data_IF_116590956890
#
_entry.id   IF_116590956890
#
_cell.length_a   1.000
_cell.length_b   1.000
_cell.length_c   1.000
_cell.angle_alpha   90.00
_cell.angle_beta   90.00
_cell.angle_gamma   90.00
#
_symmetry.space_group_name_H-M   'P 1'
#
loop_
_entity.id
_entity.type
_entity.pdbx_description
1 polymer ?
#
# COMPACT_ATOMS: atom_id res chain seq x y z
N UNK A 1 -7.15 -14.21 -12.28
CA UNK A 1 -6.07 -13.21 -11.25
C UNK A 1 -4.83 -14.44 -11.56
N UNK A 2 -3.58 -13.98 -12.03
CA UNK A 2 -2.63 -14.40 -11.59
C UNK A 2 -2.21 -14.45 -10.25
N UNK A 3 -2.48 -15.96 -9.16
CA UNK A 3 -2.15 -15.82 -8.02
C UNK A 3 -1.19 -15.12 -7.24
N UNK A 4 0.00 -14.91 -8.01
CA UNK A 4 1.12 -14.64 -8.04
C UNK A 4 1.43 -13.39 -7.93
N UNK A 5 0.99 -12.54 -8.05
CA UNK A 5 1.10 -11.21 -8.27
C UNK A 5 -0.36 -10.69 -7.30
N UNK A 6 -0.63 -11.88 -6.34
CA UNK A 6 -1.76 -10.74 -5.92
C UNK A 6 -1.00 -10.63 -4.90
N UNK A 7 -1.29 -8.85 -4.36
CA UNK A 7 -0.73 -7.83 -2.98
C UNK A 7 -1.64 -8.49 -1.94
N UNK A 8 -2.43 -9.00 -1.94
CA UNK A 8 -2.88 -9.34 -0.36
C UNK A 8 -2.63 -11.11 -0.16
N UNK A 9 -1.93 -10.61 1.04
CA UNK A 9 -0.99 -11.99 1.73
C UNK A 9 -1.86 -12.73 2.28
N UNK A 10 -3.17 -13.49 1.74
CA UNK A 10 -3.60 -14.46 2.22
C UNK A 10 -3.44 -15.94 1.74
N UNK A 11 -2.33 -15.78 1.04
CA UNK A 11 -2.07 -16.61 0.27
C UNK A 11 -0.59 -16.81 0.22
N UNK A 12 0.37 -16.82 1.28
CA UNK A 12 1.38 -16.61 1.54
C UNK A 12 1.62 -17.55 2.32
N UNK A 13 2.82 -18.85 1.43
CA UNK A 13 3.19 -19.78 2.42
C UNK A 13 3.97 -18.98 3.74
N UNK A 14 4.14 -19.74 5.26
CA UNK A 14 5.01 -19.13 6.67
C UNK A 14 6.66 -18.67 5.62
N UNK A 15 6.99 -19.35 4.92
CA UNK A 15 8.25 -19.19 4.33
C UNK A 15 8.53 -18.36 3.45
N UNK A 16 7.35 -17.87 2.77
CA UNK A 16 7.06 -16.60 2.06
C UNK A 16 6.69 -15.32 2.67
N UNK A 17 6.18 -15.13 3.83
CA UNK A 17 6.07 -14.24 5.30
C UNK A 17 7.90 -14.20 5.57
N UNK A 18 8.47 -15.05 5.80
CA UNK A 18 9.47 -15.00 6.25
C UNK A 18 10.64 -13.92 5.38
N UNK A 19 10.53 -14.99 4.27
CA UNK A 19 11.81 -13.84 3.17
C UNK A 19 11.03 -12.24 2.96
N UNK A 20 9.73 -12.11 3.15
CA UNK A 20 9.40 -10.68 2.91
C UNK A 20 9.94 -10.04 3.81
N UNK A 21 9.42 -10.39 5.13
CA UNK A 21 10.54 -9.81 6.36
C UNK A 21 11.80 -9.40 6.13
N UNK A 22 12.24 -10.59 5.67
CA UNK A 22 13.38 -10.32 5.54
C UNK A 22 14.19 -9.08 4.59
N UNK A 23 13.51 -9.30 3.46
CA UNK A 23 13.81 -8.04 2.73
C UNK A 23 13.58 -6.89 2.99
N UNK A 24 11.96 -6.30 3.86
CA UNK A 24 12.09 -5.31 4.89
C UNK A 24 13.72 -4.44 5.24
N UNK A 25 13.50 -3.12 5.16
CA UNK A 25 14.51 -2.19 5.56
C UNK A 25 14.28 -2.17 7.27
N UNK A 26 15.75 -2.14 7.95
CA UNK A 26 15.37 -2.11 9.50
C UNK A 26 15.57 -0.53 9.97
N UNK A 27 16.11 0.43 9.51
CA UNK A 27 16.39 1.61 9.66
C UNK A 27 15.81 2.35 8.33
N UNK A 28 16.44 4.01 9.03
CA UNK A 28 16.20 4.75 7.89
C UNK A 28 16.97 4.74 6.75
N UNK A 29 18.43 4.52 7.55
CA UNK A 29 19.25 4.13 6.18
C UNK A 29 19.37 3.00 5.59
N UNK A 30 18.61 1.99 5.41
CA UNK A 30 18.35 1.13 4.70
C UNK A 30 17.16 1.40 4.01
N UNK A 31 15.80 2.34 4.32
CA UNK A 31 15.01 2.87 3.09
C UNK A 31 15.45 3.59 2.06
N UNK A 32 15.23 3.03 1.06
CA UNK A 32 15.81 3.54 -0.39
C UNK A 32 14.18 4.55 -0.60
N UNK A 33 14.12 6.16 -1.05
CA UNK A 33 13.72 6.58 -1.51
C UNK A 33 12.17 7.46 -0.53
N UNK A 34 11.71 8.46 -0.75
CA UNK A 34 11.24 9.15 -0.34
C UNK A 34 11.67 10.21 1.00
N UNK A 35 13.06 10.40 0.21
CA UNK A 35 13.89 11.55 0.85
C UNK A 35 13.31 12.60 2.08
N UNK A 36 12.58 13.26 1.14
CA UNK A 36 11.65 14.57 1.86
C UNK A 36 10.93 14.05 3.51
N UNK A 37 10.44 13.15 3.00
CA UNK A 37 9.47 11.95 4.43
C UNK A 37 10.42 11.80 5.72
N UNK A 38 11.58 11.19 5.03
CA UNK A 38 12.80 10.38 5.65
C UNK A 38 13.22 11.44 6.74
N UNK A 39 14.03 12.48 5.55
CA UNK A 39 14.50 13.98 6.71
C UNK A 39 13.47 14.54 7.69
N UNK A 40 12.72 14.89 7.13
CA UNK A 40 11.05 15.65 8.32
C UNK A 40 11.81 13.97 9.86
N UNK A 41 11.19 12.70 9.26
CA UNK A 41 10.92 12.17 10.41
C UNK A 41 12.30 11.44 10.78
N UNK A 42 13.54 11.54 10.50
CA UNK A 42 15.02 11.83 11.26
C UNK A 42 14.81 12.62 12.26
N UNK A 43 14.32 13.98 12.38
CA UNK A 43 14.57 15.35 13.17
C UNK A 43 13.45 15.07 13.81
N UNK A 44 11.98 14.47 13.65
CA UNK A 44 11.24 14.67 14.51
C UNK A 44 11.85 13.41 15.58
N UNK A 45 11.74 12.28 15.28
CA UNK A 45 12.18 10.83 16.00
C UNK A 45 13.66 11.68 17.14
N UNK A 46 14.46 12.10 16.23
CA UNK A 46 15.64 12.35 17.46
C UNK A 46 15.36 13.60 18.31
N UNK A 47 13.76 14.68 18.06
CA UNK A 47 13.51 15.47 18.63
C UNK A 47 12.69 14.82 19.82
N UNK A 48 11.96 13.96 19.66
CA UNK A 48 10.62 12.66 20.51
C UNK A 48 12.23 11.67 21.62
N UNK A 49 12.98 11.43 20.94
CA UNK A 49 14.24 10.96 21.86
C UNK A 49 14.92 11.69 22.85
N UNK A 50 15.17 13.01 22.45
CA UNK A 50 15.90 13.84 23.35
C UNK A 50 14.96 14.39 24.48
N UNK A 51 13.70 14.64 24.13
CA UNK A 51 13.29 14.81 25.13
C UNK A 51 12.13 13.71 26.02
N UNK A 52 12.08 12.80 25.81
CA UNK A 52 11.89 11.36 26.40
C UNK A 52 10.22 11.39 25.81
N UNK A 53 9.79 11.70 25.10
CA UNK A 53 7.85 11.98 24.74
C UNK A 53 7.71 10.81 23.84
N UNK A 54 6.41 10.45 24.13
CA UNK A 54 6.11 9.60 22.89
C UNK A 54 5.87 10.36 21.72
N UNK A 55 6.41 10.63 20.00
CA UNK A 55 5.81 10.95 19.17
C UNK A 55 5.14 11.11 18.31
N UNK A 56 4.63 12.14 17.82
CA UNK A 56 3.54 13.16 17.85
C UNK A 56 2.64 11.70 16.66
N UNK A 57 1.05 11.87 16.81
CA UNK A 57 0.85 10.84 15.95
C UNK A 57 0.63 10.92 14.41
N UNK A 58 1.18 10.04 13.40
CA UNK A 58 1.68 10.28 12.33
C UNK A 58 0.58 9.75 11.04
N UNK A 59 0.78 10.34 10.43
CA UNK A 59 -0.89 9.74 9.19
C UNK A 59 0.61 9.16 8.23
N UNK A 60 0.36 7.67 7.73
CA UNK A 60 0.91 7.78 6.39
C UNK A 60 -0.09 7.50 5.16
N UNK A 61 -0.07 8.30 4.25
CA UNK A 61 -0.93 7.69 2.93
C UNK A 61 -0.49 7.88 1.67
N UNK A 62 -1.30 7.38 0.79
CA UNK A 62 -0.85 6.89 -0.56
C UNK A 62 -1.17 5.59 -1.16
N UNK A 63 -0.95 5.49 -2.15
CA UNK A 63 -0.62 3.91 -3.22
C UNK A 63 -0.81 2.86 -2.25
N UNK A 64 -0.85 1.16 -2.98
CA UNK A 64 -0.29 0.32 -1.80
C UNK A 64 0.66 0.02 -1.94
N UNK A 65 1.85 -0.44 -1.51
CA UNK A 65 2.58 -1.38 -1.83
C UNK A 65 4.19 -0.27 -1.85
N UNK A 66 4.01 1.08 -1.29
CA UNK A 66 4.84 2.30 -0.74
C UNK A 66 5.91 1.91 0.26
N UNK A 67 5.74 0.86 1.15
CA UNK A 67 6.38 1.12 2.51
C UNK A 67 5.87 1.89 3.11
N UNK A 68 4.40 2.07 3.58
CA UNK A 68 3.54 2.60 4.86
C UNK A 68 4.35 1.85 6.32
N UNK A 69 3.53 0.34 6.06
CA UNK A 69 3.89 -0.41 7.26
C UNK A 69 5.32 -0.55 7.65
N UNK A 70 6.24 -0.48 6.50
CA UNK A 70 7.89 -0.41 6.80
C UNK A 70 8.12 0.58 7.77
N UNK A 71 7.97 2.17 7.26
CA UNK A 71 8.25 3.03 7.88
C UNK A 71 7.44 2.64 9.63
N UNK A 72 6.50 2.54 9.56
CA UNK A 72 5.63 2.56 11.12
C UNK A 72 6.68 1.68 11.84
N UNK A 73 7.63 0.33 11.33
CA UNK A 73 8.03 -0.31 11.90
C UNK A 73 9.79 0.06 12.39
N UNK A 74 10.17 1.19 11.08
CA UNK A 74 11.25 1.44 11.28
C UNK A 74 11.38 2.89 12.42
N UNK A 75 10.10 3.40 12.25
CA UNK A 75 10.04 4.61 13.68
C UNK A 75 9.56 4.35 14.94
N UNK A 76 9.16 2.59 15.22
CA UNK A 76 9.49 1.91 16.52
C UNK A 76 11.07 1.99 16.99
N UNK A 77 12.01 1.19 16.03
CA UNK A 77 13.18 0.97 16.21
C UNK A 77 13.70 2.15 16.24
N UNK A 78 13.90 3.26 15.74
CA UNK A 78 14.22 4.39 15.74
C UNK A 78 13.81 5.26 16.96
N UNK A 79 12.96 5.30 17.54
CA UNK A 79 12.04 5.42 19.08
C UNK A 79 12.99 4.38 20.23
N UNK A 80 12.97 3.16 20.12
CA UNK A 80 13.69 1.85 20.85
C UNK A 80 12.41 1.72 21.58
N UNK A 81 11.23 1.90 20.95
CA UNK A 81 10.45 1.18 21.70
C UNK A 81 9.29 -0.02 21.11
N UNK A 82 8.92 -0.49 21.47
CA UNK A 82 7.47 -1.67 21.17
C UNK A 82 6.43 -1.10 19.99
N UNK A 83 5.85 -1.99 19.43
CA UNK A 83 4.84 -1.88 18.22
C UNK A 83 3.96 -3.15 18.28
N UNK A 84 2.96 -2.21 18.71
CA UNK A 84 1.45 -2.96 18.08
C UNK A 84 1.13 -2.61 16.71
N UNK A 85 0.65 -4.16 16.52
CA UNK A 85 0.22 -3.78 14.78
C UNK A 85 -1.13 -4.54 14.69
N UNK A 86 -2.36 -3.44 14.43
CA UNK A 86 -3.67 -4.20 13.94
C UNK A 86 -4.24 -3.17 12.59
N UNK A 87 -4.96 -3.44 12.04
CA UNK A 87 -6.34 -2.86 10.83
C UNK A 87 -7.50 -2.45 11.11
N UNK A 88 -8.07 -1.09 10.32
CA UNK A 88 -9.15 -0.86 10.70
C UNK A 88 -10.13 -2.20 10.85
N UNK A 89 -10.21 -2.72 9.62
CA UNK A 89 -11.00 -3.70 9.67
C UNK A 89 -11.26 -4.86 10.72
N UNK A 90 -10.03 -5.19 11.55
CA UNK A 90 -10.10 -5.76 12.67
C UNK A 90 -10.81 -5.23 14.03
N UNK A 91 -10.59 -4.24 13.78
CA UNK A 91 -11.33 -3.14 15.25
C UNK A 91 -12.46 -2.64 15.05
N UNK A 92 -13.45 -3.86 15.34
CA UNK A 92 -15.08 -4.28 14.83
C UNK A 92 -15.57 -3.03 16.22
N UNK A 93 -15.30 -3.22 17.62
CA UNK A 93 -15.95 -3.04 19.01
C UNK A 93 -14.69 -2.58 19.37
N UNK A 94 -15.31 -1.16 19.90
CA UNK A 94 -14.60 -0.30 21.39
C UNK A 94 -13.87 -1.01 22.24
N UNK A 95 -14.17 -2.25 22.48
CA UNK A 95 -13.45 -2.95 23.86
C UNK A 95 -12.08 -3.21 22.74
N UNK A 96 -12.31 -4.40 21.28
CA UNK A 96 -10.99 -4.22 20.64
C UNK A 96 -9.97 -3.69 20.85
N UNK A 97 -10.05 -2.07 20.69
CA UNK A 97 -9.14 -1.05 20.71
C UNK A 97 -8.85 -0.72 21.99
N UNK A 98 -9.83 -0.40 23.17
CA UNK A 98 -9.24 -0.38 24.34
C UNK A 98 -8.60 -1.49 24.84
N UNK A 99 -8.39 -3.18 24.60
CA UNK A 99 -7.35 -3.97 24.90
C UNK A 99 -6.27 -3.86 24.26
N UNK A 100 -5.97 -3.25 23.16
CA UNK A 100 -5.09 -2.49 22.53
C UNK A 100 -4.60 -1.50 23.17
N UNK A 101 -5.30 -0.58 23.17
CA UNK A 101 -4.25 0.41 24.19
C UNK A 101 -3.84 0.17 25.27
N UNK A 102 -4.67 -0.18 26.86
CA UNK A 102 -4.54 -0.62 28.04
C UNK A 102 -2.82 -1.64 27.68
N UNK A 103 -2.92 -2.14 27.20
CA UNK A 103 -1.96 -3.07 26.83
C UNK A 103 -0.36 -2.44 26.31
N UNK A 104 -0.39 -1.34 25.99
CA UNK A 104 0.77 -0.72 25.37
C UNK A 104 1.70 0.20 26.82
N UNK A 105 2.91 0.07 26.61
CA UNK A 105 4.06 0.40 27.69
C UNK A 105 3.88 2.13 27.20
N UNK A 106 4.82 2.70 28.00
CA UNK A 106 5.26 4.34 27.52
C UNK A 106 5.88 4.57 26.12
N UNK A 107 5.40 5.26 25.41
CA UNK A 107 6.07 5.37 23.87
C UNK A 107 5.75 4.96 23.24
N UNK A 108 4.98 3.31 23.45
CA UNK A 108 4.80 2.54 22.21
C UNK A 108 4.53 2.80 21.25
N UNK A 109 4.48 2.30 19.99
CA UNK A 109 3.69 2.80 18.87
C UNK A 109 2.40 1.52 18.55
N UNK A 110 1.05 2.26 18.57
CA UNK A 110 0.47 1.36 17.81
C UNK A 110 -0.18 1.90 16.75
N UNK A 111 0.24 0.60 15.11
CA UNK A 111 -0.19 0.95 14.09
C UNK A 111 -0.89 0.66 13.72
N UNK A 112 -2.17 1.28 12.66
CA UNK A 112 -3.37 0.49 12.46
C UNK A 112 -3.44 1.28 10.72
N UNK A 113 -3.46 -0.09 10.05
CA UNK A 113 -3.51 -0.38 8.51
C UNK A 113 -4.76 0.16 8.33
N UNK A 114 -5.25 0.66 7.25
CA UNK A 114 -6.53 0.90 6.23
C UNK A 114 -7.27 1.76 7.56
N UNK A 115 -6.39 2.27 8.03
CA UNK A 115 -7.53 3.51 9.05
C UNK A 115 -8.35 3.86 8.88
N UNK A 116 -8.94 4.28 7.60
CA UNK A 116 -9.79 4.64 6.75
C UNK A 116 -11.33 3.61 7.32
N UNK A 117 -11.06 2.23 7.56
CA UNK A 117 -12.09 1.58 7.54
C UNK A 117 -12.33 0.96 8.72
N UNK A 118 -12.07 1.89 9.85
CA UNK A 118 -12.20 1.81 10.97
C UNK A 118 -13.84 2.74 11.42
N UNK A 119 -14.85 1.80 12.15
CA UNK A 119 -16.29 2.09 12.27
C UNK A 119 -16.41 3.20 13.06
N UNK A 120 -17.14 4.32 12.79
CA UNK A 120 -17.50 5.97 13.21
C UNK A 120 -17.36 6.02 14.59
N UNK A 121 -17.68 4.15 15.38
CA UNK A 121 -18.05 4.19 17.15
C UNK A 121 -16.61 3.99 17.61
N UNK A 122 -15.73 3.06 16.83
CA UNK A 122 -14.56 3.04 17.20
C UNK A 122 -13.53 4.13 16.84
N UNK A 123 -13.87 5.28 15.90
CA UNK A 123 -13.00 6.20 15.50
C UNK A 123 -13.05 7.26 16.87
N UNK A 124 -14.55 7.61 17.24
CA UNK A 124 -15.20 8.14 17.92
C UNK A 124 -14.42 8.12 19.42
N UNK A 125 -13.92 6.64 20.04
CA UNK A 125 -13.26 6.47 21.05
C UNK A 125 -11.40 6.24 20.69
N UNK A 126 -11.31 6.40 19.60
CA UNK A 126 -9.57 6.84 19.27
C UNK A 126 -9.46 7.99 19.53
N UNK A 127 -10.51 9.57 19.21
CA UNK A 127 -10.28 10.47 19.52
C UNK A 127 -9.58 11.03 20.98
N UNK A 128 -10.69 10.36 21.98
CA UNK A 128 -10.01 10.94 23.29
C UNK A 128 -9.01 10.03 23.59
N UNK A 129 -8.10 8.94 23.07
CA UNK A 129 -6.85 8.48 23.23
C UNK A 129 -6.13 9.05 23.02
N UNK A 130 -6.23 9.87 21.54
CA UNK A 130 -5.33 10.84 20.58
C UNK A 130 -4.71 11.89 21.48
N UNK A 131 -6.18 12.52 21.96
CA UNK A 131 -6.00 13.66 22.11
C UNK A 131 -5.78 14.05 24.31
N UNK A 132 -5.93 13.19 25.12
CA UNK A 132 -6.16 13.02 26.47
C UNK A 132 -5.26 11.99 27.30
N UNK A 133 -5.00 10.75 25.73
CA UNK A 133 -4.34 8.94 26.92
C UNK A 133 -5.65 9.09 27.90
N UNK A 134 -6.77 8.67 27.46
CA UNK A 134 -7.89 8.16 27.97
C UNK A 134 -8.87 7.76 27.27
N UNK A 135 -9.65 6.40 27.95
CA UNK A 135 -10.29 6.14 26.97
C UNK A 135 -12.03 5.72 27.92
N UNK A 136 -13.11 6.09 27.76
CA UNK A 136 -14.30 5.69 29.25
C UNK A 136 -14.61 4.56 28.08
N UNK A 137 -14.92 3.91 28.97
CA UNK A 137 -15.41 2.24 28.82
C UNK A 137 -16.97 2.06 29.34
N UNK A 138 -17.96 1.84 28.77
CA UNK A 138 -19.25 1.24 29.23
C UNK A 138 -19.43 0.05 29.61
N UNK A 139 -19.43 -0.21 30.80
CA UNK A 139 -19.31 -2.02 31.28
C UNK A 139 -20.70 -2.10 31.63
N UNK A 140 -21.80 -1.82 31.41
CA UNK A 140 -23.46 -2.31 31.72
C UNK A 140 -23.67 -1.55 30.36
N UNK A 141 -25.00 -1.87 29.70
CA UNK A 141 -25.95 -1.16 29.09
C UNK A 141 -26.99 -1.12 29.57
N UNK A 142 -27.66 0.34 29.26
CA UNK A 142 -29.26 -0.10 29.71
C UNK A 142 -29.48 1.18 31.18
N UNK A 143 -30.25 0.93 32.01
CA UNK A 143 -30.54 1.92 32.65
C UNK A 143 -29.33 2.09 34.14
N UNK A 144 -28.97 1.12 33.77
CA UNK A 144 -27.70 1.21 34.91
C UNK A 144 -26.15 1.22 34.23
N UNK A 145 -26.26 1.49 33.26
CA UNK A 145 -25.25 1.75 32.12
C UNK A 145 -24.09 2.49 33.34
N UNK A 146 -22.62 2.20 33.44
CA UNK A 146 -21.50 3.43 34.10
C UNK A 146 -20.26 3.10 32.71
N UNK A 147 -19.79 3.69 33.09
CA UNK A 147 -18.55 4.87 32.09
C UNK A 147 -17.57 4.64 33.27
N UNK A 148 -16.58 4.03 32.73
CA UNK A 148 -15.28 3.97 33.83
C UNK A 148 -14.39 4.55 32.56
N UNK A 149 -13.84 5.46 33.05
CA UNK A 149 -12.31 6.17 32.28
C UNK A 149 -11.32 5.32 32.93
N UNK A 150 -10.31 5.10 31.89
CA UNK A 150 -9.39 4.39 32.43
C UNK A 150 -7.83 5.08 31.31
N UNK A 151 -7.24 5.80 31.90
CA UNK A 151 -5.80 6.43 31.62
C UNK A 151 -4.74 5.42 30.96
N UNK A 152 -4.23 5.82 30.43
CA UNK A 152 -3.92 5.13 28.92
C UNK A 152 -1.94 5.63 29.33
N UNK A 153 -1.16 4.81 28.96
CA UNK A 153 0.30 5.62 28.79
C UNK A 153 -0.05 6.60 27.11
N UNK A 154 1.23 7.27 27.85
CA UNK A 154 1.47 8.10 26.47
C UNK A 154 2.11 7.24 25.60
N UNK A 155 1.43 7.52 24.01
CA UNK A 155 2.01 6.45 23.04
C UNK A 155 2.05 7.19 21.99
N UNK A 156 2.13 6.65 20.63
CA UNK A 156 2.14 6.87 19.56
C UNK A 156 1.30 6.03 18.28
N UNK A 157 0.07 6.93 17.87
CA UNK A 157 -0.25 6.37 16.82
C UNK A 157 0.23 6.80 15.54
N UNK A 158 0.12 5.74 14.50
CA UNK A 158 0.37 5.70 13.13
C UNK A 158 -0.41 5.10 12.81
N UNK A 159 -1.09 5.63 11.98
CA UNK A 159 -2.22 5.31 10.60
C UNK A 159 -2.13 4.97 9.30
N UNK A 160 -2.16 4.07 9.03
CA UNK A 160 -1.92 4.11 7.26
C UNK A 160 -3.14 3.85 6.50
N UNK A 161 -3.25 4.63 5.24
CA UNK A 161 -4.72 4.53 4.25
C UNK A 161 -4.25 4.39 2.99
N UNK A 162 -4.91 4.13 2.13
CA UNK A 162 -4.77 4.45 0.90
C UNK A 162 -5.56 5.23 0.40
N UNK A 163 -6.57 5.75 0.93
CA UNK A 163 -7.98 6.93 1.24
C UNK A 163 -7.94 7.49 1.84
N UNK A 164 -6.98 8.71 1.85
CA UNK A 164 -7.00 9.96 2.93
C UNK A 164 -8.16 10.83 2.50
N UNK A 165 -9.02 10.30 1.40
CA UNK A 165 -10.21 10.90 1.53
C UNK A 165 -11.40 10.68 2.07
N UNK A 166 -11.27 9.09 2.73
CA UNK A 166 -12.45 8.37 3.43
C UNK A 166 -12.46 9.37 4.90
N UNK A 167 -10.87 9.55 5.25
CA UNK A 167 -10.88 9.73 6.77
C UNK A 167 -11.80 11.42 6.95
N UNK A 168 -12.88 10.98 7.89
CA UNK A 168 -13.46 12.33 8.62
C UNK A 168 -12.08 13.47 9.20
N UNK A 169 -12.75 14.97 8.77
CA UNK A 169 -11.89 15.66 9.41
C UNK A 169 -11.05 15.88 10.37
N UNK A 170 -11.94 15.61 11.69
CA UNK A 170 -11.49 15.26 13.10
C UNK A 170 -10.42 14.46 13.34
N UNK A 171 -10.49 13.41 12.72
CA UNK A 171 -9.58 12.30 12.56
C UNK A 171 -8.23 12.40 12.07
N UNK A 172 -8.28 13.10 10.72
CA UNK A 172 -7.20 13.90 10.00
C UNK A 172 -6.30 14.67 11.04
N UNK A 173 -6.92 15.66 11.86
CA UNK A 173 -6.33 17.05 12.41
C UNK A 173 -5.79 16.69 13.66
N UNK A 174 -6.04 15.21 13.87
CA UNK A 174 -5.28 14.71 15.20
C UNK A 174 -3.64 13.85 14.89
N UNK A 175 -3.86 14.18 13.62
CA UNK A 175 -2.25 13.34 13.43
C UNK A 175 -1.47 14.64 13.03
N UNK A 176 -0.48 14.79 14.22
CA UNK A 176 0.57 16.21 13.77
C UNK A 176 1.36 15.74 12.77
N UNK A 177 1.88 14.77 12.40
CA UNK A 177 2.63 14.56 11.24
C UNK A 177 1.97 14.03 10.16
N UNK A 178 1.87 14.56 9.10
CA UNK A 178 0.81 13.75 7.56
C UNK A 178 2.14 13.42 6.45
N UNK A 179 2.39 12.17 6.02
CA UNK A 179 3.39 11.75 4.69
C UNK A 179 2.39 11.47 3.86
N UNK A 180 2.72 11.80 2.65
CA UNK A 180 2.27 10.97 1.65
C UNK A 180 3.11 10.70 0.73
N UNK A 181 3.29 9.48 0.72
CA UNK A 181 4.52 8.68 0.02
C UNK A 181 3.43 8.57 -1.56
N UNK A 182 5.26 8.36 -2.48
CA UNK A 182 4.82 8.41 -3.64
C UNK A 182 5.42 7.20 -4.22
N UNK A 183 5.04 7.20 -5.75
CA UNK A 183 5.86 6.32 -6.33
C UNK A 183 7.21 6.16 -6.36
N UNK A 184 7.70 5.46 -6.80
CA UNK A 184 9.40 4.55 -6.86
C UNK A 184 9.71 5.07 -8.30
N UNK A 185 10.85 5.76 -8.56
CA UNK A 185 11.17 5.71 -10.29
C UNK A 185 12.22 4.27 -10.32
N UNK A 186 11.87 4.38 -11.53
CA UNK A 186 12.87 3.03 -11.97
C UNK A 186 14.15 2.52 -11.31
N UNK A 187 14.76 3.67 -11.42
CA UNK A 187 16.09 3.84 -10.33
C UNK A 187 16.33 3.07 -9.34
N UNK A 188 15.59 3.95 -8.80
CA UNK A 188 15.54 3.02 -7.22
C UNK A 188 14.82 2.27 -6.99
N UNK A 189 13.66 1.79 -8.16
CA UNK A 189 13.20 0.33 -7.84
C UNK A 189 14.80 -0.59 -8.14
N UNK A 190 15.44 -0.38 -9.00
CA UNK A 190 16.50 -1.10 -9.53
C UNK A 190 17.53 -1.26 -8.17
N UNK A 191 18.02 -0.72 -7.57
CA UNK A 191 18.35 -0.11 -6.70
C UNK A 191 18.29 -1.57 -5.17
N UNK A 192 16.62 -1.27 -5.35
CA UNK A 192 15.85 -1.98 -4.26
C UNK A 192 15.97 -3.74 -4.69
N UNK A 193 16.19 -3.83 -6.19
CA UNK A 193 15.88 -5.30 -6.43
C UNK A 193 17.14 -5.66 -6.45
N UNK A 194 18.09 -5.10 -6.52
CA UNK A 194 19.66 -5.85 -6.42
C UNK A 194 20.12 -5.71 -5.23
N UNK A 195 19.42 -4.91 -4.08
CA UNK A 195 19.70 -5.12 -2.39
C UNK A 195 19.01 -6.47 -2.16
N UNK A 196 17.60 -6.62 -2.89
CA UNK A 196 16.89 -7.89 -2.47
C UNK A 196 17.36 -9.09 -3.05
N UNK A 197 18.07 -8.85 -4.06
CA UNK A 197 18.75 -10.18 -4.38
C UNK A 197 19.69 -10.86 -3.99
N UNK A 198 20.86 -9.61 -3.73
CA UNK A 198 21.49 -9.88 -2.62
C UNK A 198 21.42 -10.85 -1.22
N UNK A 199 20.19 -9.91 -0.46
CA UNK A 199 19.56 -10.72 0.48
C UNK A 199 19.16 -12.67 0.40
N UNK A 200 18.96 -12.46 -0.47
CA UNK A 200 17.94 -13.64 -1.18
C UNK A 200 19.49 -14.66 -1.81
N UNK A 201 20.38 -14.02 -1.57
CA UNK A 201 21.99 -14.70 -2.27
C UNK A 201 21.42 -14.75 -4.34
N UNK A 202 20.82 -14.48 -4.79
CA UNK A 202 21.08 -14.58 -6.29
C UNK A 202 21.54 -13.38 -6.73
N UNK A 203 22.29 -13.78 -8.07
CA UNK A 203 23.42 -12.56 -8.56
C UNK A 203 22.45 -12.41 -9.49
N UNK A 204 22.10 -10.80 -9.75
CA UNK A 204 21.03 -10.57 -10.46
C UNK A 204 22.16 -9.23 -11.04
N UNK A 205 22.10 -8.98 -13.08
CA UNK A 205 22.95 -8.18 -13.51
C UNK A 205 21.99 -6.72 -13.82
N UNK A 206 22.75 -5.60 -13.50
CA UNK A 206 22.05 -4.24 -13.65
C UNK A 206 20.88 -4.17 -14.73
N UNK A 207 20.62 -4.62 -16.02
CA UNK A 207 20.08 -4.88 -17.07
C UNK A 207 18.64 -5.30 -16.66
N UNK A 208 19.01 -6.45 -16.29
CA UNK A 208 17.96 -7.26 -15.50
C UNK A 208 16.90 -6.35 -14.21
N UNK A 209 17.89 -6.04 -13.41
CA UNK A 209 17.08 -5.37 -12.28
C UNK A 209 16.33 -3.69 -13.00
N UNK A 210 16.74 -3.23 -13.77
CA UNK A 210 16.33 -2.08 -14.78
C UNK A 210 14.88 -3.16 -15.21
N UNK A 211 14.82 -3.85 -16.04
CA UNK A 211 13.83 -4.70 -16.90
C UNK A 211 13.20 -4.67 -15.93
N UNK A 212 13.33 -5.48 -14.39
CA UNK A 212 12.33 -5.66 -13.76
C UNK A 212 11.39 -4.50 -13.03
N UNK A 213 12.35 -3.36 -12.54
CA UNK A 213 11.90 -2.09 -11.89
C UNK A 213 11.25 -1.31 -13.02
N UNK A 214 10.91 -1.52 -14.51
CA UNK A 214 10.61 -0.95 -14.97
C UNK A 214 8.87 -1.24 -15.12
N UNK A 215 8.66 -3.04 -14.69
CA UNK A 215 7.69 -3.63 -15.15
C UNK A 215 6.81 -3.53 -13.51
N UNK A 216 7.31 -2.41 -12.46
CA UNK A 216 6.99 -2.78 -10.98
C UNK A 216 6.17 -2.10 -10.18
N UNK A 217 5.58 -1.26 -11.52
CA UNK A 217 4.37 -0.51 -11.40
C UNK A 217 4.79 0.90 -10.28
N UNK A 218 6.12 0.72 -10.07
CA UNK A 218 6.17 2.17 -9.02
C UNK A 218 6.68 1.82 -7.92
N UNK A 219 5.94 0.56 -7.51
CA UNK A 219 5.91 -0.07 -6.07
C UNK A 219 7.01 -1.30 -5.77
N UNK A 220 7.80 -0.85 -4.54
CA UNK A 220 8.78 -1.71 -3.75
C UNK A 220 7.82 -3.41 -3.69
N UNK A 221 6.46 -3.30 -3.23
CA UNK A 221 6.08 -4.82 -3.39
C UNK A 221 6.04 -5.53 -4.95
N UNK A 222 5.40 -4.64 -5.31
CA UNK A 222 5.33 -5.44 -7.12
C UNK A 222 7.11 -5.78 -7.33
N UNK A 223 7.84 -4.91 -7.01
CA UNK A 223 9.23 -4.94 -7.52
C UNK A 223 9.76 -6.57 -6.91
N UNK A 224 9.70 -6.28 -5.58
CA UNK A 224 10.11 -8.08 -4.26
C UNK A 224 9.46 -8.83 -5.52
N UNK A 225 7.67 -8.47 -5.70
CA UNK A 225 7.11 -9.74 -6.06
C UNK A 225 7.58 -10.82 -7.46
N UNK A 226 7.85 -9.73 -8.46
CA UNK A 226 8.05 -9.85 -9.56
C UNK A 226 10.20 -10.76 -9.28
N UNK A 227 10.82 -10.05 -8.46
CA UNK A 227 12.16 -10.66 -8.41
C UNK A 227 12.15 -11.98 -7.99
N UNK A 228 11.26 -12.47 -6.63
CA UNK A 228 11.06 -13.84 -6.60
C UNK A 228 10.56 -14.52 -7.82
N UNK A 229 9.52 -14.44 -8.50
CA UNK A 229 9.35 -15.23 -9.64
C UNK A 229 9.98 -15.58 -10.46
N UNK A 230 11.13 -14.56 -10.67
CA UNK A 230 12.13 -14.41 -11.99
C UNK A 230 12.65 -15.25 -11.16
N UNK A 231 13.52 -15.47 -10.20
CA UNK A 231 14.45 -16.40 -9.19
C UNK A 231 14.20 -17.79 -9.34
N UNK A 232 12.73 -17.68 -9.36
CA UNK A 232 12.43 -19.28 -9.77
C UNK A 232 12.85 -20.14 -11.22
N UNK A 233 12.23 -18.76 -12.12
CA UNK A 233 12.66 -19.31 -13.10
C UNK A 233 14.58 -19.50 -13.46
N UNK A 234 15.05 -18.58 -12.83
CA UNK A 234 16.20 -18.34 -12.83
C UNK A 234 16.68 -19.81 -12.57
N UNK A 235 16.07 -20.30 -10.97
CA UNK A 235 16.93 -21.97 -10.79
C UNK A 235 16.73 -22.65 -11.80
N UNK A 236 15.56 -22.79 -11.97
CA UNK A 236 14.73 -24.16 -12.97
C UNK A 236 15.18 -24.09 -14.43
N UNK A 237 14.85 -23.19 -15.30
CA UNK A 237 15.36 -23.02 -16.55
C UNK A 237 16.63 -22.16 -17.00
N UNK A 238 17.35 -21.37 -15.75
CA UNK A 238 18.78 -20.63 -16.12
C UNK A 238 19.66 -21.57 -15.51
N UNK A 239 20.69 -20.42 -15.21
CA UNK A 239 21.91 -21.29 -14.81
C UNK A 239 22.32 -20.70 -13.19
N UNK A 240 20.82 -20.45 -12.48
CA UNK A 240 21.07 -19.98 -11.33
C UNK A 240 21.77 -17.93 -10.77
N UNK A 241 21.49 -17.41 -11.91
CA UNK A 241 21.58 -16.28 -12.37
C UNK A 241 20.43 -15.47 -12.82
N UNK A 242 20.16 -14.37 -12.32
CA UNK A 242 19.18 -13.27 -13.00
C UNK A 242 19.44 -12.85 -14.09
N UNK A 243 20.00 -12.92 -15.44
CA UNK A 243 20.28 -11.80 -16.31
C UNK A 243 18.97 -11.64 -17.48
N UNK A 244 19.06 -10.54 -18.24
CA UNK A 244 17.75 -10.38 -18.91
C UNK A 244 17.09 -11.06 -19.72
N UNK A 245 17.66 -11.97 -20.34
CA UNK A 245 17.00 -13.20 -21.14
C UNK A 245 15.93 -13.95 -20.44
N UNK A 246 16.54 -14.49 -18.56
CA UNK A 246 15.81 -15.00 -18.21
C UNK A 246 14.93 -14.56 -17.62
N UNK A 247 14.83 -13.19 -17.53
CA UNK A 247 14.26 -11.47 -16.90
C UNK A 247 12.83 -11.64 -17.85
N UNK A 248 13.26 -11.52 -19.32
CA UNK A 248 12.39 -11.34 -20.28
C UNK A 248 11.54 -12.49 -20.47
N UNK A 249 12.01 -14.07 -20.43
CA UNK A 249 11.04 -15.47 -20.62
C UNK A 249 10.21 -15.16 -19.57
N UNK A 250 10.37 -14.78 -17.79
CA UNK A 250 9.64 -15.07 -17.05
C UNK A 250 8.43 -13.66 -17.13
N UNK A 251 9.40 -12.66 -17.30
CA UNK A 251 7.60 -11.45 -17.46
C UNK A 251 7.08 -12.08 -18.47
N UNK A 252 7.39 -12.53 -19.93
CA UNK A 252 6.58 -13.12 -20.56
C UNK A 252 5.44 -14.53 -20.24
N UNK A 253 6.10 -15.19 -19.59
CA UNK A 253 5.18 -16.47 -18.85
C UNK A 253 4.56 -15.94 -17.71
N UNK A 254 4.89 -15.20 -17.01
CA UNK A 254 4.05 -14.25 -16.45
C UNK A 254 2.83 -13.31 -16.70
N UNK A 255 2.78 -13.04 -17.72
CA UNK A 255 1.44 -12.24 -18.23
C UNK A 255 1.81 -10.98 -18.12
N UNK A 256 3.37 -10.82 -18.04
CA UNK A 256 3.52 -8.67 -17.64
C UNK A 256 4.29 -7.74 -18.86
N UNK A 257 3.18 -7.47 -19.44
CA UNK A 257 3.72 -6.29 -20.82
C UNK A 257 4.52 -5.71 -20.78
N UNK A 258 5.24 -4.70 -21.49
CA UNK A 258 6.18 -3.93 -21.92
C UNK A 258 5.66 -2.27 -20.84
N UNK A 259 4.59 -2.35 -20.28
CA UNK A 259 4.23 -1.35 -19.57
C UNK A 259 3.73 -1.68 -17.84
N UNK A 260 4.53 -3.00 -17.53
CA UNK A 260 3.76 -3.45 -16.29
C UNK A 260 2.74 -4.13 -16.07
N UNK A 261 1.55 -3.72 -17.32
CA UNK A 261 0.16 -4.08 -16.84
C UNK A 261 0.23 -6.10 -17.15
N UNK A 262 -0.85 -6.36 -15.70
CA UNK A 262 -0.97 -7.80 -16.09
C UNK A 262 -1.98 -7.92 -16.93
N UNK A 263 -2.56 -9.56 -16.90
CA UNK A 263 -3.87 -9.95 -17.62
C UNK A 263 -5.09 -9.39 -16.86
N UNK A 264 -5.20 -8.70 -15.53
CA UNK A 264 -6.28 -8.41 -15.29
C UNK A 264 -6.58 -6.93 -15.61
N UNK A 265 -5.32 -5.86 -16.11
CA UNK A 265 -5.24 -4.40 -16.05
C UNK A 265 -5.69 -4.56 -17.90
N UNK A 266 -5.03 -5.78 -18.88
CA UNK A 266 -5.37 -5.38 -20.01
C UNK A 266 -6.45 -6.07 -20.26
N UNK A 267 -7.52 -6.97 -19.43
CA UNK A 267 -8.96 -7.18 -19.60
C UNK A 267 -9.93 -6.49 -18.92
N UNK A 268 -9.31 -5.11 -18.47
CA UNK A 268 -10.10 -3.78 -17.81
C UNK A 268 -9.98 -3.16 -19.23
N UNK A 269 -8.93 -2.69 -19.85
CA UNK A 269 -8.98 -1.46 -21.03
C UNK A 269 -9.37 -2.18 -22.11
N UNK A 270 -9.33 -3.71 -22.75
CA UNK A 270 -10.32 -4.55 -23.58
C UNK A 270 -11.31 -4.50 -23.19
N UNK A 271 -12.10 -4.80 -22.24
CA UNK A 271 -13.37 -4.69 -22.15
C UNK A 271 -14.10 -3.19 -21.87
N UNK A 272 -13.26 -1.73 -21.36
CA UNK A 272 -13.69 -0.63 -21.81
C UNK A 272 -13.81 -0.30 -23.67
N UNK A 273 -12.76 -0.69 -24.31
CA UNK A 273 -12.93 -1.02 -25.70
C UNK A 273 -13.90 -1.15 -26.36
N UNK A 274 -13.90 -2.43 -26.18
CA UNK A 274 -14.72 -3.26 -26.76
C UNK A 274 -16.22 -3.94 -26.76
N UNK A 275 -16.34 -3.68 -25.34
CA UNK A 275 -17.52 -3.94 -24.87
C UNK A 275 -18.37 -2.50 -24.71
N UNK A 276 -17.78 -1.65 -24.03
CA UNK A 276 -18.04 -0.19 -23.75
C UNK A 276 -18.18 1.08 -24.91
N UNK A 277 -17.23 0.50 -26.00
CA UNK A 277 -17.01 2.02 -26.93
C UNK A 277 -15.79 3.32 -26.22
N UNK A 278 -14.83 2.73 -25.12
CA UNK A 278 -13.82 3.89 -24.41
C UNK A 278 -14.29 3.92 -23.27
N UNK A 279 -15.70 3.90 -23.16
CA UNK A 279 -16.54 4.66 -21.86
C UNK A 279 -17.06 5.51 -22.58
N UNK A 280 -18.03 6.47 -21.16
CA UNK A 280 -17.57 6.58 -20.02
C UNK A 280 -18.77 5.22 -19.44
N UNK A 281 -18.17 4.57 -18.42
CA UNK A 281 -18.75 3.24 -17.76
C UNK A 281 -18.50 3.20 -16.00
N UNK A 282 -19.48 2.95 -15.23
CA UNK A 282 -19.92 3.15 -13.99
C UNK A 282 -18.94 1.98 -13.27
N UNK A 283 -18.02 2.28 -12.22
CA UNK A 283 -17.35 1.26 -11.78
C UNK A 283 -18.34 -0.50 -11.08
N UNK A 284 -19.15 -0.30 -10.89
CA UNK A 284 -20.38 -1.75 -10.79
C UNK A 284 -20.16 -2.23 -11.85
N UNK A 285 -20.71 -1.45 -13.23
CA UNK A 285 -20.47 -1.97 -14.48
C UNK A 285 -19.37 -3.04 -14.84
N UNK A 286 -18.47 -2.17 -14.80
CA UNK A 286 -17.04 -2.65 -15.13
C UNK A 286 -16.61 -3.44 -14.08
N UNK A 287 -17.18 -3.35 -12.46
CA UNK A 287 -16.30 -4.71 -12.06
C UNK A 287 -17.70 -5.84 -12.57
N UNK A 288 -18.74 -5.96 -12.81
CA UNK A 288 -19.04 -6.96 -13.21
C UNK A 288 -18.90 -7.78 -14.69
N UNK A 289 -18.65 -6.86 -15.73
CA UNK A 289 -18.32 -7.33 -17.06
C UNK A 289 -16.61 -7.94 -16.81
N UNK A 290 -16.15 -7.45 -15.94
CA UNK A 290 -14.89 -8.12 -15.90
C UNK A 290 -14.60 -9.44 -14.58
N UNK A 291 -15.66 -9.64 -13.73
CA UNK A 291 -15.67 -10.70 -13.09
C UNK A 291 -15.08 -10.20 -11.73
N UNK A 292 -15.11 -9.01 -11.05
CA UNK A 292 -13.81 -8.93 -10.40
C UNK A 292 -14.83 -7.97 -9.16
N UNK A 293 -14.22 -7.62 -7.89
CA UNK A 293 -14.76 -6.60 -6.82
C UNK A 293 -14.82 -5.14 -7.60
N UNK A 294 -15.65 -3.85 -7.32
CA UNK A 294 -15.94 -2.81 -7.76
C UNK A 294 -14.51 -2.25 -6.62
N UNK A 295 -14.66 -2.71 -5.51
CA UNK A 295 -13.51 -2.23 -4.65
C UNK A 295 -11.88 -3.06 -4.68
N UNK A 296 -11.83 -3.92 -5.55
CA UNK A 296 -10.35 -4.67 -6.15
C UNK A 296 -10.12 -3.76 -7.34
N UNK A 297 -11.37 -3.23 -7.94
CA UNK A 297 -10.31 -2.78 -9.26
C UNK A 297 -10.01 -0.48 -8.75
N UNK A 298 -11.05 -0.48 -8.06
CA UNK A 298 -10.61 1.12 -7.38
C UNK A 298 -9.15 1.34 -6.58
N UNK A 299 -8.84 0.36 -5.86
CA UNK A 299 -7.52 0.12 -4.68
C UNK A 299 -6.69 -0.71 -6.20
N UNK A 300 -6.39 -1.21 -6.31
CA UNK A 300 -4.99 -1.90 -6.84
C UNK A 300 -5.19 -1.72 -8.33
N UNK A 301 -6.26 -1.39 -9.35
CA UNK A 301 -5.85 -1.51 -10.88
C UNK A 301 -6.20 -0.10 -11.21
N UNK A 302 -6.99 0.60 -10.94
CA UNK A 302 -7.01 1.86 -11.32
C UNK A 302 -6.32 2.92 -10.72
N UNK A 303 -5.72 3.55 -9.76
CA UNK A 303 -4.95 4.11 -9.39
C UNK A 303 -3.76 3.98 -10.71
N UNK A 304 -2.77 2.52 -10.99
CA UNK A 304 -1.91 2.25 -11.83
C UNK A 304 -1.87 3.04 -13.41
N UNK A 305 -3.25 2.22 -13.45
CA UNK A 305 -3.88 2.88 -15.02
C UNK A 305 -4.20 4.19 -14.84
N UNK A 306 -4.48 4.61 -14.22
CA UNK A 306 -4.98 6.42 -13.99
C UNK A 306 -3.54 7.23 -13.90
N UNK A 307 -2.72 6.63 -13.40
CA UNK A 307 -1.08 7.25 -13.48
C UNK A 307 -0.28 7.15 -14.55
N UNK A 308 -0.36 5.85 -15.26
CA UNK A 308 0.10 5.59 -16.27
C UNK A 308 -0.62 6.47 -17.68
N UNK A 309 -1.84 6.54 -17.56
CA UNK A 309 -2.55 7.78 -18.40
C UNK A 309 -3.47 6.54 -19.15
N UNK A 310 -3.88 5.38 -19.23
CA UNK A 310 -4.57 4.68 -19.94
C UNK A 310 -6.47 4.89 -19.49
N UNK A 311 -6.62 5.25 -18.07
CA UNK A 311 -8.12 5.72 -18.00
C UNK A 311 -7.96 7.38 -17.36
N UNK A 312 -9.24 7.33 -17.42
CA UNK A 312 -9.27 8.95 -16.40
C UNK A 312 -10.84 8.70 -16.17
N UNK A 313 -10.59 9.20 -15.39
CA UNK A 313 -11.82 8.92 -14.03
C UNK A 313 -12.84 10.27 -14.49
N UNK A 314 -14.42 10.19 -15.05
CA UNK A 314 -14.78 11.41 -15.28
C UNK A 314 -16.09 11.10 -14.23
N UNK A 315 -17.11 12.76 -13.73
CA UNK A 315 -18.20 12.20 -13.22
C UNK A 315 -18.85 11.12 -13.40
N UNK A 316 -19.06 10.94 -14.78
CA UNK A 316 -19.88 9.76 -15.29
C UNK A 316 -19.21 8.34 -15.51
N UNK A 317 -17.99 8.14 -15.23
CA UNK A 317 -17.48 6.86 -14.73
C UNK A 317 -16.05 7.21 -15.47
N UNK A 318 -15.69 5.52 -15.88
CA UNK A 318 -14.29 5.56 -16.26
C UNK A 318 -14.12 5.38 -17.55
N UNK A 319 -13.29 6.25 -18.56
CA UNK A 319 -13.00 5.95 -20.22
C UNK A 319 -11.33 6.07 -20.10
N UNK A 320 -11.20 5.00 -21.35
CA UNK A 320 -9.95 5.08 -22.10
C UNK A 320 -9.34 6.02 -22.57
N UNK A 321 -7.83 6.40 -22.64
CA UNK A 321 -7.35 7.48 -23.28
C UNK A 321 -6.88 6.61 -24.87
N UNK A 322 -6.47 7.62 -25.55
CA UNK A 322 -6.03 6.81 -26.71
C UNK A 322 -4.81 6.14 -26.45
N UNK A 323 -3.21 6.27 -25.52
CA UNK A 323 -2.88 5.61 -24.76
C UNK A 323 -3.56 4.26 -24.79
N UNK A 324 -4.63 3.47 -24.27
CA UNK A 324 -5.60 2.58 -24.51
C UNK A 324 -5.17 1.67 -25.35
N UNK A 325 -5.82 2.65 -26.48
CA UNK A 325 -6.06 1.98 -27.81
C UNK A 325 -4.75 1.51 -28.44
N UNK A 326 -3.37 2.66 -28.61
CA UNK A 326 -2.47 2.26 -29.04
C UNK A 326 -2.26 0.88 -28.23
N UNK A 327 -1.69 1.00 -26.86
CA UNK A 327 -1.76 -0.18 -26.16
C UNK A 327 -2.19 -1.51 -26.87
N UNK A 328 -3.38 -1.25 -26.74
CA UNK A 328 -4.31 -2.88 -27.29
C UNK A 328 -4.20 -3.35 -28.52
N UNK A 329 -3.32 -2.03 -29.82
CA UNK A 329 -3.11 -2.11 -31.06
C UNK A 329 -4.58 -2.00 -31.82
N UNK A 330 -5.29 -1.12 -31.09
CA UNK A 330 -7.04 -0.89 -31.42
C UNK A 330 -6.74 0.40 -32.20
N UNK A 331 -7.69 0.59 -32.98
CA UNK A 331 -7.72 2.08 -33.81
C UNK A 331 -8.68 3.07 -32.86
N UNK A 332 -7.95 4.23 -32.78
CA UNK A 332 -8.74 5.05 -31.75
C UNK A 332 -9.84 6.01 -32.96
N UNK A 333 -10.76 6.02 -32.50
CA UNK A 333 -11.80 6.83 -33.09
C UNK A 333 -12.55 8.14 -32.42
N UNK A 334 -12.18 8.69 -32.76
CA UNK A 334 -12.79 10.48 -31.97
C UNK A 334 -14.56 9.60 -32.27
N UNK A 335 -15.08 9.89 -31.39
CA UNK A 335 -16.11 9.77 -30.95
C UNK A 335 -16.94 11.12 -31.08
N UNK A 336 -17.09 12.30 -32.79
CA UNK A 336 -17.13 13.28 -32.72
C UNK A 336 -18.77 12.89 -32.21
N UNK A 337 -18.27 13.87 -30.70
CA UNK A 337 -19.91 14.59 -30.43
C UNK A 337 -20.29 15.75 -31.02
N UNK A 338 -21.35 15.45 -31.50
CA UNK A 338 -22.10 16.67 -32.09
C UNK A 338 -22.01 17.48 -30.41
N UNK A 339 -21.70 18.95 -30.70
CA UNK A 339 -22.16 20.25 -30.04
C UNK A 339 -22.99 20.80 -30.75
N UNK A 340 -24.91 19.69 -30.84
CA UNK A 340 -25.81 20.53 -30.77
C UNK A 340 -26.92 20.98 -29.67
#
# INVERSE_FOLDING_TARGET
MNKNLNPNKENYSAQELDIERALRPFSFDDFAGQEAVLENLKVFVKAANMRNEALDHTLFHGPPGLGKTTLAHILANELGVGIKITSGPVLDKPGDLAGLLTNLQERDVLFIDEIHRLSPVVEEYLYSAMEDYKIDIMIESGPNARTVQINLNPFTLIGATTRSGLLTAPMRARFGIQSRLQYYSTELLADIIQRSASILKMPISMEAAIELASRSRGTPRIANALLRRIRDFAQIKGNGKIDIEITRFGLKALNVDAHGLDEMDNRILSTLIDKFKGGPVGITTLATAVSESAETIEEVYEPFLIQQGFIVRTPRGREVTELAYKHLGRSYQLSMMNFE
#
